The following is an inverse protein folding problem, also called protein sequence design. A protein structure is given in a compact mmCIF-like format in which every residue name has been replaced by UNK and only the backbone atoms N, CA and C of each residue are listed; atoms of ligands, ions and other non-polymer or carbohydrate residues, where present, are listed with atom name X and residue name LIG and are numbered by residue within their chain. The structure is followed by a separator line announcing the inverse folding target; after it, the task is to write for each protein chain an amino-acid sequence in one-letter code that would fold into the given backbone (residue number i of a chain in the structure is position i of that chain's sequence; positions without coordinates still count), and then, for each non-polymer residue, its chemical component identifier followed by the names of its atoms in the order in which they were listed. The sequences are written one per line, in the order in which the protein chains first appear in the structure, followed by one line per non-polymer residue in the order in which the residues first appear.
data_IF_475824878866
#
_entry.id   IF_475824878866
#
_cell.length_a   1.000
_cell.length_b   1.000
_cell.length_c   1.000
_cell.angle_alpha   90.00
_cell.angle_beta   90.00
_cell.angle_gamma   90.00
#
_symmetry.space_group_name_H-M   'P 1'
#
loop_
_entity.id
_entity.type
_entity.pdbx_description
1 polymer ?
#
# COMPACT_ATOMS: atom_id res chain seq x y z
N UNK A 1 5.22 -51.57 -17.66
CA UNK A 1 6.05 -49.94 -17.26
C UNK A 1 5.24 -49.09 -17.34
N UNK A 2 4.19 -48.84 -18.32
CA UNK A 2 3.46 -47.53 -18.95
C UNK A 2 2.16 -47.24 -17.86
N UNK A 3 1.61 -48.37 -17.20
CA UNK A 3 0.84 -48.53 -16.44
C UNK A 3 1.22 -48.49 -15.01
N UNK A 4 2.63 -48.39 -14.31
CA UNK A 4 2.85 -48.30 -13.27
C UNK A 4 3.63 -47.19 -12.84
N UNK A 5 3.56 -46.14 -14.39
CA UNK A 5 3.95 -44.64 -13.73
C UNK A 5 2.57 -43.55 -13.67
N UNK A 6 1.09 -44.33 -14.46
CA UNK A 6 0.15 -43.55 -13.65
C UNK A 6 -0.65 -43.71 -12.20
N UNK A 7 -0.47 -44.89 -12.15
CA UNK A 7 -0.44 -45.02 -10.64
C UNK A 7 0.05 -44.22 -9.83
N UNK A 8 1.32 -44.22 -9.85
CA UNK A 8 2.62 -43.01 -8.88
C UNK A 8 2.34 -41.65 -9.21
N UNK A 9 1.64 -41.17 -9.89
CA UNK A 9 1.10 -39.48 -10.31
C UNK A 9 -0.21 -39.61 -9.67
N UNK A 10 -0.89 -40.34 -9.40
CA UNK A 10 -2.20 -40.45 -8.76
C UNK A 10 -2.61 -40.54 -7.82
N UNK A 11 -1.35 -40.94 -6.95
CA UNK A 11 -1.21 -41.23 -5.58
C UNK A 11 -0.40 -40.19 -4.47
N UNK A 12 0.17 -38.82 -5.86
CA UNK A 12 0.95 -37.96 -4.99
C UNK A 12 0.07 -36.64 -5.16
N UNK A 13 -1.80 -37.00 -5.45
CA UNK A 13 -2.73 -36.15 -4.84
C UNK A 13 -3.60 -36.30 -3.65
N UNK A 14 -2.84 -36.34 -2.19
CA UNK A 14 -2.99 -36.29 -1.11
C UNK A 14 -4.19 -35.48 -0.76
N UNK A 15 -5.32 -35.58 -0.54
CA UNK A 15 -6.48 -35.00 -0.22
C UNK A 15 -5.54 -34.05 0.88
N UNK A 16 -5.74 -32.66 1.15
CA UNK A 16 -5.31 -32.32 2.18
C UNK A 16 -7.03 -31.82 2.58
N UNK A 17 -6.76 -32.65 4.15
CA UNK A 17 -7.84 -32.77 4.81
C UNK A 17 -8.17 -30.97 4.80
N UNK A 18 -9.02 -30.39 4.36
CA UNK A 18 -9.63 -29.62 4.04
C UNK A 18 -10.99 -28.98 5.07
N UNK A 19 -10.91 -29.64 6.45
CA UNK A 19 -12.06 -29.55 7.32
C UNK A 19 -11.76 -28.64 8.00
N UNK A 20 -12.30 -27.05 7.81
CA UNK A 20 -12.44 -25.62 8.60
C UNK A 20 -12.13 -24.87 7.85
N UNK A 21 -13.00 -23.73 8.05
CA UNK A 21 -13.13 -22.46 7.59
C UNK A 21 -12.67 -21.68 5.87
N UNK A 22 -13.05 -22.56 5.12
CA UNK A 22 -13.40 -22.25 3.85
C UNK A 22 -14.03 -20.50 3.35
N UNK A 23 -14.62 -19.74 4.52
CA UNK A 23 -14.80 -18.51 4.52
C UNK A 23 -13.52 -17.61 4.76
N UNK A 24 -12.03 -17.98 4.80
CA UNK A 24 -11.40 -17.21 4.64
C UNK A 24 -10.21 -17.89 3.37
N UNK A 25 -10.52 -17.05 2.74
CA UNK A 25 -9.35 -17.14 1.42
C UNK A 25 -7.84 -16.71 1.70
N UNK A 26 -7.11 -17.51 1.79
CA UNK A 26 -5.47 -16.58 1.72
C UNK A 26 -4.87 -17.48 2.85
N UNK A 27 -3.79 -17.12 3.05
CA UNK A 27 -3.09 -17.62 3.80
C UNK A 27 -2.98 -17.18 5.33
N UNK A 28 -3.00 -18.41 6.05
CA UNK A 28 -3.48 -18.72 7.18
C UNK A 28 -2.42 -17.99 8.21
N UNK A 29 -1.30 -17.85 7.80
CA UNK A 29 -0.31 -17.16 8.86
C UNK A 29 -0.68 -15.07 8.37
N UNK A 30 -0.73 -14.79 7.58
CA UNK A 30 -0.98 -13.52 7.49
C UNK A 30 -2.66 -12.94 8.15
N UNK A 31 -3.20 -13.90 8.07
CA UNK A 31 -4.65 -14.12 9.10
C UNK A 31 -4.62 -14.29 10.81
N UNK A 32 -3.24 -14.48 11.17
CA UNK A 32 -3.44 -14.70 12.80
C UNK A 32 -2.02 -13.64 13.00
N UNK A 33 -1.35 -12.94 11.79
CA UNK A 33 -1.10 -11.25 12.01
C UNK A 33 -2.12 -10.37 12.13
N UNK A 34 -3.17 -10.74 11.24
CA UNK A 34 -4.41 -9.26 11.26
C UNK A 34 -4.60 -9.55 12.95
N UNK A 35 -4.93 -10.86 13.11
CA UNK A 35 -5.78 -10.86 14.49
C UNK A 35 -4.96 -10.20 15.71
N UNK A 36 -3.43 -11.12 15.57
CA UNK A 36 -2.75 -10.27 16.45
C UNK A 36 -2.52 -8.41 16.73
N UNK A 37 -2.57 -7.86 15.41
CA UNK A 37 -2.50 -6.80 15.21
C UNK A 37 -3.19 -5.94 15.62
N UNK A 38 -4.78 -6.20 15.33
CA UNK A 38 -6.20 -5.90 15.89
C UNK A 38 -6.15 -6.14 17.50
N UNK A 39 -5.56 -7.29 18.10
CA UNK A 39 -6.00 -7.40 19.74
C UNK A 39 -4.91 -6.05 20.07
N UNK A 40 -3.41 -6.32 19.89
CA UNK A 40 -2.83 -4.96 20.14
C UNK A 40 -3.31 -3.47 19.51
N UNK A 41 -3.97 -3.67 18.44
CA UNK A 41 -4.44 -2.35 18.79
C UNK A 41 -5.49 -1.57 19.67
N UNK A 42 -6.34 -2.99 19.98
CA UNK A 42 -7.28 -2.64 20.57
C UNK A 42 -6.77 -2.28 22.46
N UNK A 43 -5.79 -3.23 22.54
CA UNK A 43 -5.24 -2.79 23.93
C UNK A 43 -4.30 -1.49 23.90
N UNK A 44 -3.50 -1.04 22.69
CA UNK A 44 -2.52 0.37 22.76
C UNK A 44 -4.23 1.62 23.15
N UNK A 45 -4.90 1.19 22.38
CA UNK A 45 -6.12 2.69 22.40
C UNK A 45 -6.46 2.23 23.93
N UNK A 46 -6.74 1.39 24.57
CA UNK A 46 -7.63 1.04 25.59
C UNK A 46 -6.39 1.74 26.92
N UNK A 47 -4.96 1.50 26.75
CA UNK A 47 -3.81 2.24 27.43
C UNK A 47 -3.91 3.65 26.79
N UNK A 48 -3.88 4.13 26.11
CA UNK A 48 -3.55 5.59 25.67
C UNK A 48 -4.77 6.20 25.95
N UNK A 49 -5.90 5.89 26.25
CA UNK A 49 -7.03 6.68 26.37
C UNK A 49 -7.13 6.67 27.91
N UNK A 50 -6.89 5.94 28.85
CA UNK A 50 -7.08 5.97 30.58
C UNK A 50 -6.37 6.94 30.50
N UNK A 51 -5.36 7.53 30.01
CA UNK A 51 -4.49 8.57 30.59
C UNK A 51 -5.41 10.05 30.27
N UNK A 52 -5.90 10.26 28.93
CA UNK A 52 -6.83 11.22 28.99
C UNK A 52 -8.14 11.39 29.53
N UNK A 53 -8.72 9.79 29.86
CA UNK A 53 -9.29 10.54 31.30
C UNK A 53 -9.73 10.48 32.79
N UNK A 54 -8.12 10.54 32.66
CA UNK A 54 -7.76 11.25 34.27
C UNK A 54 -7.13 12.22 33.95
N UNK A 55 -7.12 12.97 32.92
CA UNK A 55 -7.51 14.53 32.76
C UNK A 55 -8.68 14.80 32.99
N UNK A 56 -9.05 15.74 34.26
CA UNK A 56 -10.47 15.97 34.28
C UNK A 56 -11.78 16.80 33.86
N UNK A 57 -10.75 17.10 32.82
CA UNK A 57 -11.15 18.53 31.79
C UNK A 57 -11.76 18.01 29.97
N UNK A 58 -12.09 17.04 30.26
CA UNK A 58 -12.26 15.80 28.83
C UNK A 58 -13.52 15.24 29.44
N UNK A 59 -14.56 15.44 28.86
CA UNK A 59 -16.20 15.02 29.04
C UNK A 59 -16.33 14.11 28.43
N UNK A 60 -15.15 13.30 27.80
CA UNK A 60 -14.97 11.96 26.77
C UNK A 60 -14.62 10.75 27.63
N UNK A 61 -15.50 9.72 28.02
CA UNK A 61 -15.04 8.60 28.89
C UNK A 61 -14.03 7.92 28.10
N UNK A 62 -12.81 6.95 28.54
CA UNK A 62 -12.27 5.79 28.02
C UNK A 62 -13.25 4.99 27.06
N UNK A 63 -13.94 4.83 27.65
CA UNK A 63 -15.29 3.65 27.07
C UNK A 63 -15.42 4.03 25.86
N UNK A 64 -15.66 5.96 25.56
CA UNK A 64 -16.07 6.32 24.73
C UNK A 64 -15.23 5.73 23.14
N UNK A 65 -13.68 6.01 23.30
CA UNK A 65 -12.46 5.93 22.34
C UNK A 65 -12.77 4.41 21.85
N UNK A 66 -13.24 3.49 22.83
CA UNK A 66 -13.03 1.96 22.82
C UNK A 66 -14.25 1.51 21.94
N UNK A 67 -15.20 2.23 22.35
CA UNK A 67 -16.62 1.90 21.43
C UNK A 67 -16.26 2.41 20.08
N UNK A 68 -15.69 3.51 19.82
CA UNK A 68 -15.70 4.12 18.34
C UNK A 68 -14.67 3.07 17.81
N UNK A 69 -13.32 2.49 18.59
CA UNK A 69 -12.38 1.77 17.86
C UNK A 69 -13.44 0.32 17.89
N UNK A 70 -14.15 -0.42 18.94
CA UNK A 70 -14.58 -1.41 18.49
C UNK A 70 -15.42 -1.50 16.94
N UNK A 71 -16.22 -0.22 16.80
CA UNK A 71 -17.55 -0.07 15.60
C UNK A 71 -16.52 -0.08 14.52
N UNK A 72 -15.55 0.73 14.28
CA UNK A 72 -14.59 0.79 13.11
C UNK A 72 -13.85 -0.57 12.81
N UNK A 73 -13.38 -1.58 14.05
CA UNK A 73 -13.40 -2.86 13.89
C UNK A 73 -14.09 -4.26 13.46
N UNK A 74 -14.90 -3.50 13.68
CA UNK A 74 -16.82 -4.30 13.46
C UNK A 74 -16.99 -4.19 11.82
N UNK A 75 -17.02 -2.97 11.24
CA UNK A 75 -16.87 -2.65 9.73
C UNK A 75 -15.83 -3.20 8.95
N UNK A 76 -14.67 -2.96 9.50
CA UNK A 76 -13.07 -3.45 8.88
C UNK A 76 -13.12 -4.42 8.32
N UNK A 77 -13.22 -5.90 9.50
CA UNK A 77 -13.04 -7.31 9.48
C UNK A 77 -13.83 -7.37 8.09
N UNK A 78 -14.91 -7.30 8.38
CA UNK A 78 -15.97 -7.46 6.54
C UNK A 78 -15.61 -7.01 5.92
N UNK A 79 -15.20 -5.57 5.53
CA UNK A 79 -14.53 -4.95 4.48
C UNK A 79 -13.20 -5.82 3.92
N UNK A 80 -12.44 -6.22 4.85
CA UNK A 80 -11.08 -6.74 4.58
C UNK A 80 -11.28 -8.27 4.04
N UNK A 81 -12.73 -8.99 4.64
CA UNK A 81 -12.91 -10.40 4.28
C UNK A 81 -13.01 -9.76 2.93
N UNK A 82 -14.22 -9.25 2.67
CA UNK A 82 -15.19 -8.67 0.96
C UNK A 82 -13.98 -8.21 0.02
N UNK A 83 -13.00 -7.30 0.43
CA UNK A 83 -11.44 -6.93 -0.31
C UNK A 83 -11.12 -8.44 -0.56
N UNK A 84 -10.43 -8.94 -0.14
CA UNK A 84 -9.72 -10.15 -0.26
C UNK A 84 -10.32 -10.82 -1.40
N UNK A 85 -10.99 -10.82 -1.12
CA UNK A 85 -12.61 -11.88 -2.31
C UNK A 85 -12.49 -11.46 -3.77
N UNK A 86 -12.20 -10.12 -4.08
CA UNK A 86 -12.56 -9.59 -5.09
C UNK A 86 -11.64 -9.99 -6.27
N UNK A 87 -12.07 -10.42 -7.52
CA UNK A 87 -10.81 -10.62 -8.40
C UNK A 87 -10.07 -10.13 -9.03
N UNK A 88 -8.64 -10.19 -9.18
CA UNK A 88 -7.30 -9.50 -9.27
C UNK A 88 -7.25 -8.79 -10.54
N UNK A 89 -7.90 -9.18 -11.34
CA UNK A 89 -8.90 -8.55 -12.60
C UNK A 89 -9.45 -7.11 -12.27
N UNK A 90 -10.22 -7.12 -11.62
CA UNK A 90 -10.77 -5.40 -10.89
C UNK A 90 -9.69 -5.08 -10.61
N UNK A 91 -9.30 -4.96 -9.51
CA UNK A 91 -8.17 -3.81 -9.26
C UNK A 91 -7.35 -4.01 -9.96
N UNK A 92 -6.91 -4.32 -11.49
CA UNK A 92 -6.15 -4.28 -12.30
C UNK A 92 -6.78 -3.22 -13.12
N UNK A 93 -8.43 -3.24 -13.47
CA UNK A 93 -8.84 -2.18 -14.02
C UNK A 93 -8.90 -0.28 -13.39
N UNK A 94 -9.10 -0.71 -11.73
CA UNK A 94 -9.71 0.05 -11.27
C UNK A 94 -8.24 0.83 -10.53
N UNK A 95 -6.94 0.29 -10.99
CA UNK A 95 -6.03 0.78 -10.18
C UNK A 95 -5.64 2.13 -10.34
N UNK A 96 -5.78 2.41 -11.94
CA UNK A 96 -5.64 3.74 -12.47
C UNK A 96 -6.70 4.95 -12.57
N UNK A 97 -7.70 4.43 -12.26
CA UNK A 97 -8.69 5.07 -12.51
C UNK A 97 -8.55 5.41 -10.44
N UNK A 98 -8.71 4.61 -9.64
CA UNK A 98 -8.66 4.55 -8.19
C UNK A 98 -7.33 5.65 -7.90
N UNK A 99 -6.35 5.31 -8.57
CA UNK A 99 -5.65 6.43 -8.33
C UNK A 99 -5.39 7.92 -8.37
N UNK A 100 -6.03 8.12 -9.49
CA UNK A 100 -6.42 9.72 -10.26
C UNK A 100 -7.34 10.25 -9.15
N UNK A 101 -7.88 9.26 -8.36
CA UNK A 101 -9.84 9.81 -7.82
C UNK A 101 -9.00 10.10 -6.00
N UNK A 102 -7.82 8.97 -6.24
CA UNK A 102 -6.97 9.24 -4.60
C UNK A 102 -6.31 10.81 -4.65
N UNK A 103 -5.43 10.59 -5.45
CA UNK A 103 -4.57 12.13 -5.84
C UNK A 103 -5.90 13.36 -5.76
N UNK A 104 -6.54 13.70 -6.62
CA UNK A 104 -7.70 14.57 -6.32
C UNK A 104 -8.11 14.78 -4.90
N UNK A 105 -8.99 13.45 -4.79
CA UNK A 105 -8.86 13.46 -3.18
C UNK A 105 -8.13 14.18 -1.61
N UNK A 106 -6.73 13.81 -2.46
CA UNK A 106 -5.53 14.21 -1.55
C UNK A 106 -5.49 15.96 -1.48
N UNK A 107 -5.71 15.91 -3.10
CA UNK A 107 -5.40 17.88 -3.52
C UNK A 107 -6.38 18.65 -2.66
N UNK A 108 -7.95 18.15 -2.76
CA UNK A 108 -8.83 18.66 -2.29
C UNK A 108 -8.57 18.92 -1.02
N UNK A 109 -8.15 18.20 0.00
CA UNK A 109 -8.16 18.21 1.39
C UNK A 109 -7.47 19.40 1.90
N UNK A 110 -6.38 19.67 0.86
CA UNK A 110 -5.72 21.03 1.07
C UNK A 110 -6.80 22.01 0.75
N UNK A 111 -7.81 22.56 0.30
CA UNK A 111 -8.59 23.52 0.24
C UNK A 111 -9.77 23.42 0.69
N UNK A 112 -10.27 22.01 1.48
CA UNK A 112 -11.57 21.62 2.23
C UNK A 112 -11.28 21.49 3.79
N UNK A 113 -10.09 20.94 3.78
CA UNK A 113 -9.87 20.07 5.01
C UNK A 113 -9.68 20.62 6.30
N UNK A 114 -10.10 20.16 7.53
CA UNK A 114 -10.32 20.57 8.70
C UNK A 114 -8.72 20.46 9.05
N UNK A 115 -8.34 21.86 9.37
CA UNK A 115 -6.88 21.74 10.68
C UNK A 115 -6.81 21.48 11.58
N UNK A 116 -5.95 20.34 11.68
CA UNK A 116 -5.94 19.46 12.74
C UNK A 116 -4.15 19.72 12.82
N UNK A 117 -3.31 20.37 14.44
CA UNK A 117 -2.02 20.53 14.40
C UNK A 117 -1.33 21.23 13.26
N UNK A 118 -2.21 22.37 12.70
CA UNK A 118 -1.56 23.09 11.95
C UNK A 118 -1.83 22.89 10.19
N UNK A 119 -2.31 21.35 10.12
CA UNK A 119 -1.95 20.82 8.42
C UNK A 119 -4.02 20.18 8.31
N UNK A 120 -3.81 20.61 6.92
CA UNK A 120 -4.85 20.36 6.61
C UNK A 120 -4.90 18.56 6.26
N UNK A 121 -5.60 17.97 7.14
CA UNK A 121 -5.51 16.31 6.82
C UNK A 121 -6.20 15.29 6.32
N UNK A 122 -7.32 15.79 7.48
CA UNK A 122 -8.46 14.37 7.62
C UNK A 122 -9.95 15.78 6.82
N UNK A 123 -10.65 14.61 6.30
CA UNK A 123 -12.12 15.00 6.21
C UNK A 123 -13.06 14.88 6.90
N UNK A 124 -14.18 15.46 7.49
CA UNK A 124 -14.84 14.92 8.58
C UNK A 124 -15.85 14.40 7.94
N UNK A 125 -16.45 13.26 8.19
CA UNK A 125 -17.40 12.54 7.84
C UNK A 125 -18.47 12.22 9.17
N UNK A 126 -19.30 13.17 9.31
CA UNK A 126 -20.00 12.98 10.46
C UNK A 126 -19.06 12.34 11.61
N UNK A 127 -18.90 11.63 12.58
CA UNK A 127 -18.47 11.16 13.58
C UNK A 127 -17.17 10.36 13.45
N UNK A 128 -17.05 9.91 12.19
CA UNK A 128 -15.81 9.64 11.40
C UNK A 128 -15.08 10.52 11.00
N UNK A 129 -13.38 10.79 11.26
CA UNK A 129 -12.54 11.47 10.25
C UNK A 129 -12.08 10.08 9.02
N UNK A 130 -11.59 11.10 7.93
CA UNK A 130 -11.27 10.11 6.91
C UNK A 130 -10.01 10.92 6.60
N UNK A 131 -8.90 10.09 6.42
CA UNK A 131 -7.59 10.73 5.39
C UNK A 131 -7.47 10.11 4.52
N UNK A 132 -7.35 10.90 3.14
CA UNK A 132 -7.48 10.47 2.20
C UNK A 132 -5.88 10.30 1.49
N UNK A 133 -4.87 10.50 2.13
CA UNK A 133 -3.52 10.43 2.11
C UNK A 133 -3.57 8.43 2.48
N UNK A 134 -4.20 7.88 3.30
CA UNK A 134 -4.55 6.53 3.54
C UNK A 134 -4.62 5.52 2.25
N UNK A 135 -6.12 5.98 1.96
CA UNK A 135 -6.09 5.44 0.58
C UNK A 135 -5.37 5.44 -0.71
N UNK A 136 -4.52 6.65 -0.57
CA UNK A 136 -3.27 7.20 -1.69
C UNK A 136 -2.27 6.04 -1.72
N UNK A 137 -1.63 5.83 -0.21
CA UNK A 137 -0.79 5.05 -0.20
C UNK A 137 -1.74 3.32 -0.96
N UNK A 138 -2.69 2.69 -1.00
CA UNK A 138 -2.67 1.92 -1.31
C UNK A 138 -3.21 1.76 -2.59
N UNK A 139 -3.34 2.92 -2.62
CA UNK A 139 -3.85 3.44 -4.65
C UNK A 139 -2.35 3.40 -5.08
N UNK A 140 -1.28 3.59 -4.58
CA UNK A 140 0.20 3.80 -5.10
C UNK A 140 0.67 2.62 -5.28
N UNK A 141 0.10 1.44 -4.13
CA UNK A 141 1.07 0.52 -4.60
C UNK A 141 0.21 -0.59 -5.48
N UNK A 142 -0.51 -0.23 -5.43
CA UNK A 142 -1.86 -1.26 -6.50
C UNK A 142 -1.57 -0.93 -7.71
N UNK A 143 -1.26 0.67 -8.16
CA UNK A 143 -0.75 0.94 -9.47
C UNK A 143 0.37 0.65 -9.97
N UNK A 144 1.60 1.06 -8.54
CA UNK A 144 2.92 0.12 -9.43
C UNK A 144 3.23 -1.17 -9.08
N UNK A 145 2.46 -2.46 -8.54
CA UNK A 145 2.01 -3.75 -8.74
C UNK A 145 1.24 -4.09 -10.45
N UNK A 146 0.50 -3.18 -10.67
CA UNK A 146 -0.08 -3.22 -12.17
C UNK A 146 1.12 -2.75 -12.93
N UNK A 147 1.86 -1.96 -12.83
CA UNK A 147 2.83 -1.08 -13.62
C UNK A 147 3.99 -2.64 -13.96
N UNK A 148 4.41 -2.94 -13.10
CA UNK A 148 5.77 -3.64 -12.95
C UNK A 148 5.16 -5.35 -13.73
N UNK A 149 4.12 -5.85 -12.98
CA UNK A 149 3.22 -6.85 -13.85
C UNK A 149 3.42 -6.70 -15.11
N UNK A 150 2.63 -5.61 -15.85
CA UNK A 150 2.58 -5.30 -17.16
C UNK A 150 4.08 -5.15 -17.89
N UNK A 151 4.88 -5.01 -17.31
CA UNK A 151 6.48 -4.51 -17.54
C UNK A 151 7.43 -5.65 -17.26
N UNK A 152 7.53 -6.79 -16.70
CA UNK A 152 7.93 -8.10 -16.23
C UNK A 152 9.19 -8.36 -17.16
N UNK A 153 8.82 -8.80 -18.53
CA UNK A 153 9.83 -9.19 -19.28
C UNK A 153 11.02 -7.76 -19.75
N UNK A 154 10.32 -6.48 -19.64
CA UNK A 154 11.31 -5.40 -19.37
C UNK A 154 12.40 -5.19 -18.77
N UNK A 155 11.87 -5.41 -17.27
CA UNK A 155 12.59 -5.12 -16.21
C UNK A 155 13.95 -4.52 -16.01
N UNK A 156 14.54 -6.43 -16.75
CA UNK A 156 16.04 -6.05 -16.57
C UNK A 156 16.78 -5.01 -17.76
N UNK A 157 15.87 -3.98 -18.43
CA UNK A 157 16.33 -3.26 -19.10
C UNK A 157 15.66 -1.43 -18.58
N UNK A 158 15.24 -1.21 -17.57
CA UNK A 158 15.05 -0.68 -16.86
C UNK A 158 16.16 0.02 -16.08
N UNK A 159 16.21 1.57 -16.49
CA UNK A 159 17.06 2.25 -15.40
C UNK A 159 16.34 3.24 -14.96
N UNK A 160 16.67 3.48 -13.53
CA UNK A 160 15.61 4.29 -12.96
C UNK A 160 16.34 6.04 -13.15
N UNK A 161 17.71 5.66 -13.04
CA UNK A 161 18.61 6.91 -12.83
C UNK A 161 19.16 7.08 -14.80
N UNK A 162 18.49 8.06 -15.34
CA UNK A 162 19.55 8.50 -16.65
C UNK A 162 20.55 8.31 -16.38
N UNK A 163 21.75 8.29 -17.41
CA UNK A 163 22.84 8.06 -17.04
C UNK A 163 23.44 9.81 -16.86
N UNK A 164 24.37 9.83 -15.98
CA UNK A 164 24.62 11.00 -15.44
C UNK A 164 25.66 11.99 -16.92
N UNK A 165 25.82 11.01 -17.97
CA UNK A 165 26.41 11.25 -19.18
C UNK A 165 25.33 12.27 -20.29
N UNK A 166 25.45 13.52 -20.37
CA UNK A 166 24.44 13.79 -21.15
C UNK A 166 24.67 13.34 -22.52
N UNK A 167 25.43 13.09 -23.20
CA UNK A 167 25.79 12.50 -24.46
C UNK A 167 25.13 11.27 -24.69
N UNK A 168 25.18 10.54 -23.33
CA UNK A 168 24.23 9.19 -23.62
C UNK A 168 22.82 9.43 -23.92
N UNK A 169 22.59 10.50 -23.18
CA UNK A 169 20.52 10.81 -22.92
C UNK A 169 20.05 11.40 -24.44
N UNK A 170 21.09 11.80 -25.42
CA UNK A 170 21.25 11.87 -26.67
C UNK A 170 20.71 10.70 -27.81
N UNK A 171 20.94 9.44 -27.25
CA UNK A 171 20.80 8.35 -28.24
C UNK A 171 18.72 8.44 -28.16
N UNK A 172 18.29 7.89 -29.06
CA UNK A 172 16.93 8.19 -29.14
C UNK A 172 16.28 6.80 -28.50
N UNK A 173 17.28 5.85 -28.53
CA UNK A 173 16.63 4.04 -28.16
C UNK A 173 16.65 4.15 -26.58
N UNK A 174 17.56 5.16 -25.82
CA UNK A 174 17.41 5.35 -24.28
C UNK A 174 16.40 6.15 -23.77
N UNK A 175 15.48 6.72 -24.94
CA UNK A 175 14.77 7.68 -24.42
C UNK A 175 13.61 7.09 -23.92
N UNK A 176 13.19 6.17 -25.53
CA UNK A 176 12.14 5.34 -25.65
C UNK A 176 12.27 4.58 -24.44
N UNK A 177 13.42 3.84 -23.55
CA UNK A 177 13.30 2.51 -22.64
C UNK A 177 12.99 3.44 -21.45
N UNK A 178 13.79 5.03 -21.43
CA UNK A 178 13.13 5.31 -20.15
C UNK A 178 11.78 6.32 -20.16
N UNK A 179 10.82 6.51 -21.29
CA UNK A 179 10.06 6.88 -21.46
C UNK A 179 8.69 5.99 -20.93
N UNK A 180 9.25 4.68 -21.92
CA UNK A 180 8.44 3.81 -21.84
C UNK A 180 8.30 2.43 -20.28
N UNK A 181 9.54 2.81 -19.90
CA UNK A 181 9.82 1.35 -19.31
C UNK A 181 9.62 2.09 -17.57
N UNK A 182 10.44 3.39 -17.25
CA UNK A 182 10.83 3.63 -16.00
C UNK A 182 10.00 4.90 -15.29
N UNK A 183 9.78 5.87 -16.72
CA UNK A 183 8.65 7.13 -16.10
C UNK A 183 7.24 6.61 -15.68
N UNK A 184 6.81 5.55 -16.27
CA UNK A 184 5.61 5.27 -15.31
C UNK A 184 5.75 4.76 -14.26
N UNK A 185 6.47 3.25 -14.01
CA UNK A 185 6.63 3.37 -12.44
C UNK A 185 7.19 4.20 -11.60
N UNK A 186 8.32 5.22 -11.72
CA UNK A 186 8.56 6.27 -10.93
C UNK A 186 7.83 7.12 -10.61
N UNK A 187 6.87 7.80 -11.55
CA UNK A 187 6.32 8.96 -11.91
C UNK A 187 4.75 8.93 -10.42
N UNK A 188 3.99 7.75 -10.30
CA UNK A 188 2.95 7.92 -9.34
C UNK A 188 3.50 7.40 -7.79
N UNK A 189 4.86 7.23 -8.01
CA UNK A 189 5.40 7.28 -6.73
C UNK A 189 6.12 8.54 -6.09
N UNK A 190 6.68 9.09 -6.53
CA UNK A 190 7.00 10.53 -6.71
C UNK A 190 5.95 11.64 -6.48
N UNK A 191 5.06 11.41 -7.04
CA UNK A 191 3.60 11.91 -7.64
C UNK A 191 2.81 12.32 -6.02
N UNK A 192 3.14 10.63 -5.64
CA UNK A 192 1.91 10.29 -4.36
C UNK A 192 2.87 11.00 -3.44
N UNK A 193 4.51 10.89 -2.95
CA UNK A 193 5.11 11.22 -1.87
C UNK A 193 5.07 12.74 -2.06
N UNK A 194 5.55 13.34 -3.28
CA UNK A 194 5.18 15.68 -3.79
C UNK A 194 3.86 15.60 -2.83
N UNK A 195 2.58 15.15 -3.09
CA UNK A 195 1.20 15.21 -2.95
C UNK A 195 1.14 15.13 -1.37
N UNK A 196 1.87 13.85 -0.46
CA UNK A 196 1.45 13.67 0.84
C UNK A 196 2.41 14.26 1.67
N UNK A 197 4.17 14.70 1.16
CA UNK A 197 5.16 15.30 2.27
C UNK A 197 4.76 16.65 2.73
N UNK A 198 3.50 17.35 2.51
CA UNK A 198 3.50 19.01 2.82
C UNK A 198 2.43 17.98 4.29
N UNK A 199 1.81 17.49 4.34
CA UNK A 199 0.81 17.38 4.93
C UNK A 199 1.70 16.10 5.96
N UNK A 200 2.48 15.37 5.54
CA UNK A 200 2.64 14.00 6.68
C UNK A 200 4.02 13.63 6.02
N UNK A 201 5.16 14.14 6.27
CA UNK A 201 6.30 13.25 5.95
C UNK A 201 6.91 12.14 5.96
N UNK A 202 6.08 11.46 7.39
CA UNK A 202 6.29 9.90 8.00
C UNK A 202 5.30 9.35 6.72
N UNK A 203 4.31 9.96 6.36
CA UNK A 203 3.55 8.80 5.15
C UNK A 203 4.20 9.05 4.06
N UNK A 204 4.96 10.16 3.56
CA UNK A 204 5.70 10.27 2.32
C UNK A 204 6.37 9.14 2.46
N UNK A 205 7.37 9.38 3.45
CA UNK A 205 8.73 7.71 3.80
C UNK A 205 7.82 6.36 3.71
N UNK A 206 6.79 6.02 3.94
CA UNK A 206 6.34 4.87 4.49
C UNK A 206 6.03 4.89 2.74
N UNK A 207 5.22 5.66 1.88
CA UNK A 207 5.29 5.40 0.68
C UNK A 207 6.12 4.77 -0.24
N UNK A 208 7.23 5.54 -0.15
CA UNK A 208 8.34 5.44 -1.05
C UNK A 208 8.91 4.11 -0.35
N UNK A 209 8.94 4.13 0.85
CA UNK A 209 9.48 2.87 1.36
C UNK A 209 8.78 1.28 0.80
N UNK A 210 7.48 1.53 0.95
CA UNK A 210 6.62 0.58 0.30
C UNK A 210 6.91 0.09 -0.91
N UNK A 211 7.21 1.54 -2.18
CA UNK A 211 7.14 0.99 -3.60
C UNK A 211 8.59 0.99 -3.59
N UNK A 212 9.61 1.39 -3.25
CA UNK A 212 11.07 0.24 -3.04
C UNK A 212 11.07 -0.69 -2.85
N UNK A 213 10.06 -1.39 -1.94
CA UNK A 213 10.65 -2.94 -1.58
C UNK A 213 9.66 -3.06 -2.64
N UNK A 214 8.35 -3.35 -3.27
CA UNK A 214 7.84 -3.84 -4.03
C UNK A 214 8.54 -3.67 -5.57
N UNK A 215 9.38 -2.60 -5.62
CA UNK A 215 10.27 -2.77 -7.16
C UNK A 215 11.56 -3.68 -6.97
N UNK A 216 11.99 -3.79 -5.38
CA UNK A 216 12.98 -5.06 -4.96
C UNK A 216 12.29 -6.53 -5.58
N UNK A 217 10.90 -6.79 -4.80
CA UNK A 217 10.30 -7.51 -4.91
C UNK A 217 10.07 -7.98 -6.69
N UNK A 218 9.93 -6.92 -7.52
CA UNK A 218 9.89 -7.05 -9.23
C UNK A 218 11.19 -7.12 -9.90
N UNK A 219 12.00 -7.35 -9.13
CA UNK A 219 13.32 -7.73 -10.00
C UNK A 219 13.83 -6.71 -10.45
N UNK A 220 13.76 -5.31 -9.97
CA UNK A 220 14.73 -4.38 -10.82
C UNK A 220 15.95 -4.31 -10.26
N UNK A 221 17.35 -3.94 -10.77
CA UNK A 221 18.38 -4.13 -10.34
C UNK A 221 18.50 -3.34 -9.30
N UNK A 222 19.24 -4.07 -8.40
CA UNK A 222 19.68 -3.32 -7.35
C UNK A 222 20.73 -2.12 -7.41
N UNK A 223 21.46 -1.94 -7.86
CA UNK A 223 22.17 -0.90 -8.33
C UNK A 223 21.42 0.10 -8.69
N UNK A 224 20.36 0.19 -9.06
CA UNK A 224 19.10 1.21 -9.68
C UNK A 224 18.57 1.60 -8.85
N UNK A 225 18.41 0.62 -7.29
CA UNK A 225 17.37 0.98 -6.48
C UNK A 225 18.01 1.49 -5.39
N UNK A 226 19.27 1.49 -5.20
CA UNK A 226 20.43 2.02 -4.02
C UNK A 226 20.48 3.53 -4.89
N UNK A 227 20.69 3.77 -6.01
CA UNK A 227 20.71 5.12 -6.33
C UNK A 227 19.28 5.67 -6.25
N UNK A 228 17.92 5.22 -6.66
CA UNK A 228 16.79 6.01 -5.59
C UNK A 228 17.28 6.17 -4.62
N UNK A 229 17.51 5.10 -3.98
CA UNK A 229 17.87 5.14 -1.93
C UNK A 229 18.26 6.12 -1.50
N UNK A 230 19.68 6.41 -2.57
CA UNK A 230 21.02 7.18 -2.18
C UNK A 230 20.06 8.49 -2.94
N UNK A 231 19.30 8.97 -3.41
CA UNK A 231 18.70 10.21 -4.07
C UNK A 231 17.56 10.84 -3.39
N UNK A 232 16.90 10.12 -2.21
CA UNK A 232 16.14 10.37 -1.27
C UNK A 232 16.76 10.44 -0.38
N UNK A 233 17.62 9.98 0.13
CA UNK A 233 18.62 10.84 1.63
C UNK A 233 18.97 11.81 1.07
N UNK A 234 19.76 11.65 -0.40
CA UNK A 234 20.32 13.56 -0.15
C UNK A 234 18.89 14.62 -0.54
N UNK A 235 18.50 14.54 -0.59
CA UNK A 235 16.26 14.98 -0.48
C UNK A 235 16.00 14.98 0.72
N UNK A 236 16.18 14.64 1.88
CA UNK A 236 15.71 14.41 3.04
C UNK A 236 16.70 15.41 4.10
#
# INVERSE_FOLDING_TARGET
MARENQRTAADMQTPESATGFRFIAGDRVLWIIIAALTVISVLVVYSSTAKMAYDAHTARSTAHFLRQQLVILVISIPLLITASKINCRIYNHLAGVGYAACILLTLSVYFIGATTNGAARWIPLGPFQFQPSEALKVATVLLLARQLAGRQSRIDRLRIIPSLNPFRWRRPAQRKIWREGTWPILFPVLLSCVVIFPAHTSSAVLVFFASWVMMLIGRVRMGELLKLLGLAAAAA
#
